data_IF_970453917406
#
_entry.id   IF_970453917406
#
_cell.length_a   1.000
_cell.length_b   1.000
_cell.length_c   1.000
_cell.angle_alpha   90.00
_cell.angle_beta   90.00
_cell.angle_gamma   90.00
#
_symmetry.space_group_name_H-M   'P 1'
#
loop_
_entity.id
_entity.type
_entity.pdbx_description
1 polymer ?
#
# COMPACT_ATOMS: atom_id res chain seq x y z
N UNK A 1 -8.53 19.80 4.09
CA UNK A 1 -7.76 19.41 4.80
C UNK A 1 -6.10 18.98 4.49
N UNK A 2 -5.01 19.63 4.05
CA UNK A 2 -4.01 19.57 4.23
C UNK A 2 -3.33 18.23 4.75
N UNK A 3 -2.90 17.18 3.79
CA UNK A 3 -2.50 16.12 4.34
C UNK A 3 -0.89 16.42 5.00
N UNK A 4 -0.74 15.67 6.23
CA UNK A 4 0.47 16.36 6.63
C UNK A 4 1.36 15.17 7.28
N UNK A 5 2.07 14.88 7.60
CA UNK A 5 2.84 13.69 8.45
C UNK A 5 2.22 13.57 9.83
N UNK A 6 1.72 14.14 10.48
CA UNK A 6 0.46 14.09 11.79
C UNK A 6 -0.71 13.40 11.47
N UNK A 7 -1.40 13.95 10.44
CA UNK A 7 -1.99 13.90 10.39
C UNK A 7 -2.35 11.97 9.66
N UNK A 8 -0.99 11.88 8.98
CA UNK A 8 -1.15 10.79 8.26
C UNK A 8 -0.54 9.66 9.72
N UNK A 9 0.07 9.81 10.76
CA UNK A 9 0.36 9.01 11.36
C UNK A 9 -1.12 8.63 12.42
N UNK A 10 -1.82 9.75 12.93
CA UNK A 10 -2.98 9.64 13.48
C UNK A 10 -3.64 8.91 12.59
N UNK A 11 -4.02 8.47 11.68
CA UNK A 11 -4.87 7.96 10.55
C UNK A 11 -4.30 6.57 10.78
N UNK A 12 -2.53 6.34 10.93
CA UNK A 12 -2.42 4.58 10.39
C UNK A 12 -2.71 4.41 12.30
N UNK A 13 -2.73 5.04 13.12
CA UNK A 13 -2.87 4.77 14.76
C UNK A 13 -4.22 4.38 15.05
N UNK A 14 -5.20 5.20 14.53
CA UNK A 14 -6.69 5.09 14.68
C UNK A 14 -7.16 4.14 13.71
N UNK A 15 -6.60 3.74 12.21
CA UNK A 15 -7.18 2.33 12.16
C UNK A 15 -6.70 1.06 12.36
N UNK A 16 -5.02 1.09 12.81
CA UNK A 16 -4.59 0.10 13.27
C UNK A 16 -5.68 -0.64 15.17
N UNK A 17 -6.30 0.71 15.53
CA UNK A 17 -6.84 0.28 16.58
C UNK A 17 -8.03 -0.02 16.61
N UNK A 18 -8.88 -0.14 15.25
CA UNK A 18 -10.06 -0.56 15.14
C UNK A 18 -9.85 -1.68 14.19
N UNK A 19 -8.67 -2.50 13.19
CA UNK A 19 -8.64 -3.28 12.23
C UNK A 19 -7.40 -4.17 12.65
N UNK A 20 -8.10 -5.19 13.24
CA UNK A 20 -7.62 -5.94 13.75
C UNK A 20 -6.72 -7.41 12.97
N UNK A 21 -6.72 -7.79 11.93
CA UNK A 21 -6.17 -7.87 10.48
C UNK A 21 -4.69 -7.07 10.55
N UNK A 22 -5.11 -5.84 10.56
CA UNK A 22 -4.18 -4.68 9.69
C UNK A 22 -3.12 -4.70 11.38
N UNK A 23 -3.75 -4.57 12.41
CA UNK A 23 -2.39 -4.81 13.74
C UNK A 23 -2.05 -5.57 13.91
N UNK A 24 -2.15 -6.81 13.25
CA UNK A 24 -1.75 -8.19 13.48
C UNK A 24 -0.76 -8.12 12.92
N UNK A 25 -0.83 -7.60 11.49
CA UNK A 25 0.11 -8.14 10.54
C UNK A 25 1.15 -7.08 10.33
N UNK A 26 0.87 -5.51 11.10
CA UNK A 26 1.68 -4.36 11.38
C UNK A 26 3.05 -4.99 12.48
N UNK A 27 1.99 -5.93 13.85
CA UNK A 27 2.96 -6.48 14.61
C UNK A 27 3.94 -7.82 14.41
N UNK A 28 3.72 -8.17 13.01
CA UNK A 28 4.39 -8.82 12.72
C UNK A 28 5.62 -8.72 11.48
N UNK A 29 5.72 -7.38 11.62
CA UNK A 29 6.41 -6.96 11.38
C UNK A 29 8.16 -6.67 11.78
N UNK A 30 8.04 -6.95 13.13
CA UNK A 30 8.83 -7.04 14.08
C UNK A 30 9.89 -8.19 14.19
N UNK A 31 9.07 -9.58 13.79
CA UNK A 31 9.37 -10.42 13.04
C UNK A 31 9.91 -11.28 11.81
N UNK A 32 10.21 -9.85 10.96
CA UNK A 32 10.65 -9.91 9.72
C UNK A 32 12.20 -10.33 9.98
N UNK A 33 12.40 -11.29 9.03
CA UNK A 33 14.02 -11.58 8.91
C UNK A 33 14.92 -10.61 7.62
N UNK A 34 15.70 -9.97 7.88
CA UNK A 34 16.28 -9.37 6.74
C UNK A 34 17.71 -9.53 6.21
N UNK A 35 17.81 -9.64 4.87
CA UNK A 35 19.67 -10.03 4.59
C UNK A 35 20.09 -9.13 3.12
N UNK A 36 21.08 -8.67 3.68
CA UNK A 36 21.75 -7.26 3.08
C UNK A 36 22.67 -8.21 2.49
N UNK A 37 22.76 -8.27 0.78
CA UNK A 37 24.06 -8.79 -0.30
C UNK A 37 24.14 -7.20 -0.77
N UNK A 38 25.45 -7.37 -1.44
CA UNK A 38 26.35 -6.60 -1.95
C UNK A 38 26.65 -6.82 -3.42
N UNK A 39 26.04 -6.20 -4.25
CA UNK A 39 26.28 -6.42 -5.68
C UNK A 39 26.90 -5.14 -6.00
N UNK A 40 28.50 -5.06 -6.40
CA UNK A 40 28.83 -4.17 -7.22
C UNK A 40 29.12 -2.91 -5.85
N UNK A 41 28.43 -1.67 -6.26
CA UNK A 41 28.56 -0.84 -5.81
C UNK A 41 27.12 -1.01 -5.17
N UNK A 42 26.03 -1.58 -5.41
CA UNK A 42 24.52 -1.65 -4.81
C UNK A 42 24.42 -2.70 -3.81
N UNK A 43 23.57 -2.16 -2.79
CA UNK A 43 23.00 -3.01 -1.84
C UNK A 43 21.91 -3.73 -1.82
N UNK A 44 21.52 -4.57 -2.21
CA UNK A 44 19.98 -5.63 -1.89
C UNK A 44 19.62 -5.74 -1.28
N UNK A 45 18.30 -5.87 -0.30
CA UNK A 45 17.98 -6.15 0.75
C UNK A 45 16.80 -6.76 0.14
N UNK A 46 17.07 -8.27 0.87
CA UNK A 46 15.82 -8.97 0.53
C UNK A 46 15.45 -9.14 2.42
N UNK A 47 14.34 -9.44 2.27
CA UNK A 47 12.78 -9.30 3.28
C UNK A 47 12.12 -10.49 3.27
N UNK A 48 12.43 -11.57 4.60
CA UNK A 48 11.25 -12.29 4.87
C UNK A 48 10.35 -12.33 5.56
N UNK A 49 8.90 -12.14 5.27
CA UNK A 49 7.35 -12.35 6.04
C UNK A 49 6.75 -12.96 5.62
N UNK A 50 6.60 -13.90 6.42
CA UNK A 50 5.39 -14.96 6.78
C UNK A 50 4.23 -14.06 6.26
N UNK A 51 3.56 -13.41 7.26
CA UNK A 51 2.62 -12.75 7.24
C UNK A 51 1.86 -12.17 6.21
N UNK A 52 2.70 -11.94 5.02
CA UNK A 52 2.31 -11.60 3.87
C UNK A 52 2.23 -12.76 2.64
N UNK A 53 2.23 -14.28 2.99
CA UNK A 53 1.82 -15.38 2.28
C UNK A 53 0.58 -15.16 1.68
N UNK A 54 -0.63 -14.41 2.40
CA UNK A 54 -1.47 -14.12 1.93
C UNK A 54 -1.93 -13.59 1.12
N UNK A 55 -0.97 -11.98 0.65
CA UNK A 55 -1.14 -11.30 -0.39
C UNK A 55 -0.60 -11.21 -1.41
N UNK A 56 0.36 -12.45 -1.57
CA UNK A 56 1.64 -12.76 -1.98
C UNK A 56 1.19 -14.17 -3.03
N UNK A 57 0.56 -14.91 -2.17
CA UNK A 57 0.09 -16.10 -3.06
C UNK A 57 -1.55 -15.90 -3.46
N UNK A 58 -1.80 -14.18 -3.59
CA UNK A 58 -3.21 -13.90 -4.15
C UNK A 58 -3.42 -14.23 -6.12
N UNK A 59 -4.42 -14.89 -6.40
CA UNK A 59 -4.23 -15.70 -7.78
C UNK A 59 -4.32 -13.86 -8.93
N UNK A 60 -3.47 -14.16 -9.46
CA UNK A 60 -3.27 -13.06 -10.52
C UNK A 60 -3.47 -13.42 -11.81
N UNK A 61 -4.28 -14.67 -11.99
CA UNK A 61 -3.91 -14.86 -13.44
C UNK A 61 -5.62 -13.87 -13.98
N UNK A 62 -5.41 -14.07 -15.32
CA UNK A 62 -6.17 -12.86 -15.83
C UNK A 62 -8.04 -12.99 -15.93
N UNK A 63 -7.88 -14.32 -15.73
CA UNK A 63 -10.00 -15.08 -15.56
C UNK A 63 -9.71 -14.42 -13.88
N UNK A 64 -9.21 -14.70 -12.43
CA UNK A 64 -9.40 -13.90 -11.41
C UNK A 64 -9.15 -12.62 -11.07
N UNK A 65 -8.51 -11.94 -11.88
CA UNK A 65 -8.14 -10.45 -11.99
C UNK A 65 -10.00 -10.11 -12.16
N UNK A 66 -10.63 -10.48 -13.57
CA UNK A 66 -11.72 -9.74 -14.31
C UNK A 66 -12.61 -10.24 -13.42
N UNK A 67 -12.85 -11.34 -12.51
CA UNK A 67 -13.68 -11.73 -11.75
C UNK A 67 -13.37 -10.95 -10.42
N UNK A 68 -12.52 -10.62 -10.19
CA UNK A 68 -12.45 -9.76 -8.59
C UNK A 68 -13.08 -8.30 -8.69
N UNK A 69 -13.84 -8.45 -7.38
CA UNK A 69 -14.50 -6.79 -7.49
C UNK A 69 -13.18 -6.04 -6.88
N UNK A 70 -12.56 -5.02 -7.34
CA UNK A 70 -11.79 -4.11 -6.67
C UNK A 70 -11.77 -3.72 -5.89
N UNK A 71 -10.89 -3.98 -4.97
CA UNK A 71 -10.95 -3.92 -3.22
C UNK A 71 -10.62 -2.73 -2.66
N UNK A 72 -9.74 -1.58 -3.56
CA UNK A 72 -9.73 -0.31 -3.25
C UNK A 72 -10.42 0.47 -4.03
N UNK A 73 -11.67 -0.10 -4.39
CA UNK A 73 -12.89 1.38 -4.56
C UNK A 73 -13.42 0.80 -3.53
N UNK A 74 -14.01 1.98 -2.75
CA UNK A 74 -14.85 2.66 -1.72
C UNK A 74 -15.79 1.35 -1.10
N UNK A 75 -17.15 1.10 -2.26
CA UNK A 75 -18.00 0.17 -2.17
C UNK A 75 -17.38 -1.34 -1.95
N UNK A 76 -16.26 -1.50 -1.99
CA UNK A 76 -15.66 -2.93 -1.87
C UNK A 76 -14.59 -3.19 -0.73
N UNK A 77 -14.38 -2.38 0.12
CA UNK A 77 -13.36 -2.09 1.22
C UNK A 77 -14.33 -2.67 2.07
N UNK A 78 -13.44 -3.50 3.04
CA UNK A 78 -13.76 -3.43 4.76
C UNK A 78 -14.57 -2.73 5.36
N UNK A 79 -15.41 -2.59 5.90
CA UNK A 79 -15.93 -1.58 6.73
C UNK A 79 -15.43 -1.12 7.38
N UNK A 80 -14.25 -1.69 7.88
CA UNK A 80 -13.25 -0.97 9.06
C UNK A 80 -12.21 -0.14 8.42
N UNK A 81 -12.20 -0.18 7.38
CA UNK A 81 -11.47 0.52 6.55
C UNK A 81 -11.90 2.18 6.03
N UNK A 82 -11.42 3.11 6.82
CA UNK A 82 -11.40 4.04 6.57
C UNK A 82 -10.49 4.92 5.84
N UNK A 83 -10.90 5.69 4.55
CA UNK A 83 -9.74 6.24 3.68
C UNK A 83 -9.52 7.94 4.66
N UNK A 84 -8.34 8.35 4.36
CA UNK A 84 -7.79 9.78 4.28
C UNK A 84 -7.60 10.40 3.25
N UNK A 85 -8.21 11.11 2.93
CA UNK A 85 -8.70 12.11 1.74
C UNK A 85 -7.49 12.91 1.47
N UNK A 86 -7.28 12.65 0.11
CA UNK A 86 -6.23 13.44 -0.27
C UNK A 86 -5.83 13.87 -1.76
N UNK A 87 -6.67 14.99 -1.94
CA UNK A 87 -7.08 15.85 -2.92
C UNK A 87 -7.96 14.72 -4.16
N UNK A 88 -7.52 14.24 -5.48
CA UNK A 88 -7.55 13.46 -6.06
C UNK A 88 -7.77 12.15 -6.23
N UNK A 89 -7.53 11.73 -4.54
CA UNK A 89 -7.15 10.33 -3.93
C UNK A 89 -7.23 9.85 -2.44
N UNK A 90 -7.34 8.82 -2.13
CA UNK A 90 -7.74 8.41 -0.90
C UNK A 90 -6.18 7.50 -0.38
N UNK A 91 -5.56 7.85 0.94
CA UNK A 91 -5.20 7.42 1.64
C UNK A 91 -5.32 5.94 1.90
N UNK A 92 -5.28 4.79 1.83
CA UNK A 92 -5.50 3.87 2.94
C UNK A 92 -5.08 3.23 3.66
N UNK A 93 -4.98 2.60 4.91
CA UNK A 93 -3.34 1.62 5.66
C UNK A 93 -3.59 0.03 4.35
N UNK A 94 -2.10 -0.62 4.13
CA UNK A 94 -2.18 -1.61 3.90
C UNK A 94 -2.29 -2.76 4.71
N UNK A 95 -3.32 -3.39 4.57
CA UNK A 95 -3.58 -4.67 6.00
C UNK A 95 -2.37 -5.74 5.67
N UNK A 96 -1.67 -5.54 4.61
CA UNK A 96 -0.69 -6.55 4.51
C UNK A 96 1.20 -5.87 4.46
N UNK A 97 1.28 -4.95 5.51
CA UNK A 97 2.54 -4.07 5.17
C UNK A 97 4.03 -4.52 4.73
N UNK A 98 5.13 -4.11 4.10
CA UNK A 98 6.29 -4.44 3.98
C UNK A 98 7.06 -3.57 5.20
N UNK A 99 6.03 -2.45 5.45
CA UNK A 99 6.96 -1.20 5.76
C UNK A 99 6.43 -0.89 7.49
N UNK A 100 7.13 -0.24 8.07
CA UNK A 100 6.44 0.35 9.26
C UNK A 100 5.05 1.09 9.11
N UNK A 101 5.71 1.25 8.05
CA UNK A 101 4.24 2.89 7.43
C UNK A 101 4.06 2.56 5.81
N UNK A 102 3.01 2.10 6.14
CA UNK A 102 2.46 1.41 4.70
C UNK A 102 1.07 1.51 4.02
N UNK A 103 1.26 3.10 3.04
CA UNK A 103 -0.44 2.94 2.45
C UNK A 103 -0.11 2.25 1.31
N UNK A 104 -1.59 2.63 1.03
CA UNK A 104 -1.57 2.20 -0.57
C UNK A 104 -2.47 3.21 -0.96
N UNK A 105 -2.21 4.08 -1.87
CA UNK A 105 -2.93 5.42 -2.34
C UNK A 105 -3.78 5.38 -3.95
N UNK A 106 -4.78 5.02 -3.94
CA UNK A 106 -5.84 4.87 -5.43
C UNK A 106 -6.12 6.22 -5.58
N UNK A 107 -6.66 6.20 -6.85
CA UNK A 107 -7.50 6.96 -6.93
C UNK A 107 -9.13 7.07 -6.72
N UNK A 108 -9.68 8.11 -6.14
CA UNK A 108 -10.78 8.29 -5.67
C UNK A 108 -12.01 7.45 -6.81
N UNK A 109 -11.54 7.40 -8.38
CA UNK A 109 -12.21 7.03 -9.36
C UNK A 109 -11.55 5.45 -9.49
N UNK A 110 -12.56 4.54 -10.23
CA UNK A 110 -12.17 3.12 -10.49
C UNK A 110 -11.50 3.53 -11.88
N UNK A 111 -10.42 3.26 -12.08
CA UNK A 111 -9.96 3.63 -13.50
C UNK A 111 -8.44 3.01 -13.59
N UNK A 112 -8.28 2.29 -15.13
CA UNK A 112 -7.02 1.41 -15.22
C UNK A 112 -6.09 1.54 -14.60
N UNK A 113 -5.39 0.87 -13.72
CA UNK A 113 -3.63 1.18 -13.62
C UNK A 113 -2.71 1.70 -14.64
N UNK A 114 -2.88 3.25 -14.66
CA UNK A 114 -1.28 3.47 -15.80
C UNK A 114 -1.07 4.47 -15.09
N UNK A 115 0.65 4.59 -14.77
CA UNK A 115 1.22 5.32 -14.56
C UNK A 115 1.32 6.64 -14.84
N UNK A 116 0.67 6.70 -16.52
CA UNK A 116 1.02 7.77 -17.18
C UNK A 116 0.39 8.82 -17.13
N UNK A 117 0.38 10.49 -17.08
CA UNK A 117 -0.08 11.36 -16.45
C UNK A 117 -0.10 11.45 -14.93
N UNK A 118 0.10 10.76 -14.15
CA UNK A 118 0.12 10.25 -12.80
C UNK A 118 1.71 11.14 -12.15
N UNK A 119 2.71 11.36 -12.79
CA UNK A 119 3.93 11.93 -12.35
C UNK A 119 4.00 12.85 -11.39
N UNK A 120 3.44 13.99 -12.05
CA UNK A 120 3.22 15.13 -10.80
C UNK A 120 2.61 15.00 -10.14
N UNK A 121 1.41 14.50 -9.86
CA UNK A 121 1.03 14.30 -8.66
C UNK A 121 1.40 13.22 -7.47
N UNK A 122 2.51 12.14 -7.94
CA UNK A 122 3.09 12.29 -7.21
C UNK A 122 4.54 12.52 -6.42
N UNK A 123 5.13 13.28 -7.34
CA UNK A 123 5.53 14.48 -7.06
C UNK A 123 4.86 15.37 -5.78
N UNK A 124 3.96 15.44 -6.28
CA UNK A 124 3.18 16.40 -4.80
C UNK A 124 3.01 15.46 -3.72
N UNK A 125 2.86 14.73 -4.03
CA UNK A 125 2.29 13.48 -2.71
C UNK A 125 3.61 13.02 -2.10
N UNK A 126 4.76 13.14 -2.91
CA UNK A 126 6.22 13.26 -2.21
C UNK A 126 6.55 14.48 -1.34
N UNK A 127 6.27 15.20 -1.83
CA UNK A 127 6.37 16.61 -1.08
C UNK A 127 5.51 16.80 0.18
N UNK A 128 4.02 16.61 0.56
CA UNK A 128 3.42 16.21 1.78
C UNK A 128 4.15 15.80 2.76
N UNK A 129 4.80 14.52 2.09
CA UNK A 129 5.07 13.43 2.85
C UNK A 129 6.60 12.85 2.66
N UNK A 130 7.82 14.31 3.35
CA UNK A 130 9.35 13.62 2.71
C UNK A 130 10.07 12.29 3.44
N UNK A 131 9.07 11.95 4.37
CA UNK A 131 9.83 10.97 5.01
C UNK A 131 9.30 9.58 4.74
N UNK A 132 8.56 9.11 3.29
CA UNK A 132 7.95 8.38 2.70
C UNK A 132 8.64 8.08 1.58
N UNK A 133 8.54 6.63 0.84
CA UNK A 133 9.24 6.24 -0.56
C UNK A 133 7.90 5.93 -1.27
N UNK A 134 7.72 7.19 -2.20
CA UNK A 134 6.39 6.62 -2.96
C UNK A 134 6.97 5.75 -4.47
N UNK A 135 6.49 4.53 -4.44
CA UNK A 135 6.15 3.82 -5.56
C UNK A 135 5.01 3.44 -6.16
N UNK A 136 5.21 2.96 -7.63
CA UNK A 136 4.32 2.54 -8.51
C UNK A 136 4.33 0.95 -8.74
N UNK A 137 3.12 0.31 -8.49
CA UNK A 137 2.97 -1.41 -9.26
C UNK A 137 2.27 -1.67 -10.16
N UNK A 138 3.07 -1.77 -11.25
CA UNK A 138 2.53 -1.77 -12.77
C UNK A 138 1.76 -2.60 -12.48
N UNK A 139 0.32 -2.88 -13.49
CA UNK A 139 -0.93 -3.72 -13.72
C UNK A 139 0.18 -5.14 -13.87
N UNK A 140 0.67 -5.24 -14.75
CA UNK A 140 1.22 -6.68 -15.79
C UNK A 140 2.66 -7.33 -14.54
N UNK A 141 2.83 -6.61 -13.53
CA UNK A 141 3.90 -7.08 -12.76
C UNK A 141 3.39 -7.86 -11.54
N UNK A 142 2.39 -8.24 -10.99
CA UNK A 142 1.96 -9.40 -10.06
C UNK A 142 0.73 -8.23 -8.91
N UNK A 143 0.85 -7.11 -9.29
CA UNK A 143 -0.15 -6.23 -8.47
C UNK A 143 -1.78 -7.20 -8.53
N UNK A 144 -2.07 -7.22 -7.19
CA UNK A 144 -2.99 -8.03 -6.87
C UNK A 144 -4.09 -7.06 -6.95
N UNK A 145 -4.82 -6.09 -7.32
CA UNK A 145 -5.25 -4.52 -7.71
C UNK A 145 -5.94 -4.91 -9.02
N UNK A 146 -7.10 -5.70 -9.48
CA UNK A 146 -7.69 -5.79 -10.50
C UNK A 146 -7.96 -4.11 -11.70
#
# INVERSE_FOLDING_TARGET
>A
MTVNKENVRSFIESQLNVWDTAKNNFEALKGVKVKDFTIGNSTVKVQFNPARIVSSAAKVDAKSLKERKCFLCETNRPAVQEGLPWGGYTGLINPFPIFPKHLTIPDNSHTDQKIQGRIADMMKLTKDLEEYTLFYNGPKCGASAP
#
